data_IF_825753577106
#
_entry.id   IF_825753577106
#
_cell.length_a   1.000
_cell.length_b   1.000
_cell.length_c   1.000
_cell.angle_alpha   90.00
_cell.angle_beta   90.00
_cell.angle_gamma   90.00
#
_symmetry.space_group_name_H-M   'P 1'
#
loop_
_entity.id
_entity.type
_entity.pdbx_description
1 polymer ?
#
# COMPACT_ATOMS: atom_id res chain seq x y z
N UNK A 1 -6.03 -4.15 2.86
CA UNK A 1 -5.87 -4.76 2.17
C UNK A 1 -5.36 -4.40 0.74
N UNK A 2 -3.96 -4.96 0.19
CA UNK A 2 -3.46 -4.10 -1.24
C UNK A 2 -3.64 -5.45 -1.71
N UNK A 3 -4.09 -5.76 -3.46
CA UNK A 3 -4.28 -6.44 -4.13
C UNK A 3 -2.94 -5.96 -5.35
N UNK A 4 -2.21 -6.84 -5.73
CA UNK A 4 -1.13 -6.64 -6.28
C UNK A 4 -1.63 -6.37 -7.28
N UNK A 5 -0.85 -5.24 -8.11
CA UNK A 5 -1.67 -5.05 -9.99
C UNK A 5 -0.60 -5.67 -10.67
N UNK A 6 0.24 -7.03 -10.37
CA UNK A 6 0.95 -7.73 -11.57
C UNK A 6 0.28 -8.93 -10.95
N UNK A 7 0.61 -9.70 -9.67
CA UNK A 7 0.37 -11.26 -9.56
C UNK A 7 -1.08 -11.18 -9.16
N UNK A 8 -2.07 -10.02 -8.65
CA UNK A 8 -3.28 -10.35 -8.04
C UNK A 8 -3.32 -10.85 -7.03
N UNK A 9 -1.97 -11.01 -6.25
CA UNK A 9 -1.88 -11.52 -4.71
C UNK A 9 -2.48 -10.54 -3.33
N UNK A 10 -3.11 -10.52 -2.60
CA UNK A 10 -3.66 -9.80 -1.88
C UNK A 10 -3.17 -10.47 -0.60
N UNK A 11 -3.25 -9.09 0.14
CA UNK A 11 -1.91 -8.97 1.38
C UNK A 11 -1.99 -7.62 1.97
N UNK A 12 -1.85 -7.81 3.23
CA UNK A 12 -1.89 -6.55 4.06
C UNK A 12 -0.74 -5.18 3.65
N UNK A 13 -1.01 -4.50 4.23
CA UNK A 13 -0.41 -3.35 4.02
C UNK A 13 1.00 -3.48 4.99
N UNK A 14 1.03 -3.73 5.95
CA UNK A 14 2.10 -4.16 6.48
C UNK A 14 3.14 -5.37 6.48
N UNK A 15 2.69 -6.50 6.20
CA UNK A 15 3.39 -7.42 4.94
C UNK A 15 4.12 -7.37 3.89
N UNK A 16 3.49 -5.82 3.64
CA UNK A 16 3.97 -5.50 1.77
C UNK A 16 5.58 -5.10 2.90
N UNK A 17 6.54 -4.90 1.88
CA UNK A 17 7.98 -4.62 1.87
C UNK A 17 8.32 -3.42 1.47
N UNK A 18 8.43 -2.23 2.40
CA UNK A 18 8.32 -1.02 2.26
C UNK A 18 10.13 -0.56 1.60
N UNK A 19 9.41 0.30 0.30
CA UNK A 19 10.69 0.80 -0.18
C UNK A 19 11.58 1.93 0.87
N UNK A 20 12.88 1.74 -0.14
CA UNK A 20 14.34 2.15 0.93
C UNK A 20 13.67 3.70 0.95
N UNK A 21 12.48 4.68 0.76
CA UNK A 21 12.62 6.12 0.73
C UNK A 21 13.93 7.02 0.36
N UNK A 22 15.13 6.55 -0.09
CA UNK A 22 16.01 7.53 -0.32
C UNK A 22 15.99 7.96 -1.99
N UNK A 23 14.86 7.75 -2.68
CA UNK A 23 15.38 8.48 -4.06
C UNK A 23 15.31 9.75 -4.84
N UNK A 24 15.36 10.68 -3.49
CA UNK A 24 15.43 11.72 -3.88
C UNK A 24 14.52 13.24 -4.32
N UNK A 25 13.50 12.33 -4.38
CA UNK A 25 12.43 12.91 -4.52
C UNK A 25 11.50 13.36 -3.19
N UNK A 26 10.87 14.57 -3.83
CA UNK A 26 10.31 15.17 -2.39
C UNK A 26 9.30 14.35 -1.77
N UNK A 27 9.45 13.74 -0.33
CA UNK A 27 8.47 12.80 0.01
C UNK A 27 8.74 11.63 0.15
N UNK A 28 9.57 11.00 -0.22
CA UNK A 28 10.37 9.72 -0.63
C UNK A 28 9.21 8.75 -1.57
N UNK A 29 10.12 7.71 -1.69
CA UNK A 29 9.22 6.75 -2.43
C UNK A 29 8.52 5.83 -1.50
N UNK A 30 7.11 5.86 -1.44
CA UNK A 30 6.13 5.55 -0.72
C UNK A 30 5.48 4.05 -0.65
N UNK A 31 5.92 3.15 -2.58
CA UNK A 31 5.66 2.41 -3.14
C UNK A 31 5.35 1.10 -2.24
N UNK A 32 4.73 0.08 -1.72
CA UNK A 32 4.63 -0.88 -1.04
C UNK A 32 4.98 -2.32 -2.38
N UNK A 33 5.85 -2.84 -1.80
CA UNK A 33 6.45 -3.79 -2.69
C UNK A 33 5.47 -5.12 -2.15
N UNK A 34 4.98 -5.88 -3.20
CA UNK A 34 4.28 -7.04 -3.07
C UNK A 34 5.31 -8.51 -2.24
N UNK A 35 5.44 -8.94 -1.59
CA UNK A 35 6.00 -10.01 -0.78
C UNK A 35 6.25 -11.66 -1.41
N UNK A 36 5.12 -11.53 -2.66
CA UNK A 36 4.73 -12.53 -3.68
C UNK A 36 5.67 -12.78 -5.06
N UNK A 37 5.62 -11.34 -5.60
CA UNK A 37 6.00 -10.87 -6.67
C UNK A 37 7.58 -9.97 -7.28
N UNK A 38 7.56 -9.00 -5.76
CA UNK A 38 8.40 -7.96 -5.35
C UNK A 38 7.79 -6.82 -6.45
N UNK A 39 7.01 -7.04 -6.94
CA UNK A 39 5.99 -5.51 -7.96
C UNK A 39 6.07 -4.78 -6.97
N UNK A 40 6.03 -3.22 -7.32
CA UNK A 40 5.90 -2.03 -6.48
C UNK A 40 4.74 -1.62 -6.85
N UNK A 41 3.49 -1.79 -5.85
CA UNK A 41 2.33 -1.54 -5.70
C UNK A 41 2.30 0.50 -5.22
N UNK A 42 1.30 0.81 -5.52
CA UNK A 42 1.46 2.58 -5.06
C UNK A 42 0.40 2.34 -3.92
N UNK A 43 0.94 2.63 -2.30
CA UNK A 43 0.21 2.69 -1.43
C UNK A 43 -1.14 3.19 -1.24
N UNK A 44 -2.23 2.50 -0.27
CA UNK A 44 -3.57 3.14 -0.48
C UNK A 44 -3.65 4.64 -0.42
N UNK A 45 -4.11 5.78 -0.67
CA UNK A 45 -4.79 6.29 -0.55
C UNK A 45 -5.11 6.91 0.71
N UNK A 46 -4.96 8.04 1.31
CA UNK A 46 -5.36 8.20 2.66
C UNK A 46 -6.68 8.51 2.79
N UNK A 47 -7.21 9.39 1.94
CA UNK A 47 -8.82 9.42 1.74
C UNK A 47 -9.47 8.24 2.02
N UNK A 48 -9.08 6.83 1.07
CA UNK A 48 -9.49 5.95 1.44
C UNK A 48 -9.92 5.22 2.86
N UNK A 49 -8.39 5.63 3.23
CA UNK A 49 -7.88 5.04 4.54
C UNK A 49 -8.93 5.80 5.87
N UNK A 50 -9.38 6.84 5.74
CA UNK A 50 -10.47 7.58 5.90
C UNK A 50 -11.84 7.53 6.32
N UNK A 51 -12.18 6.84 4.55
CA UNK A 51 -13.78 6.56 4.31
C UNK A 51 -13.91 5.42 4.79
N UNK A 52 -12.79 4.34 5.24
CA UNK A 52 -13.03 2.96 5.74
C UNK A 52 -13.64 2.97 7.24
N UNK A 53 -12.26 3.57 7.74
CA UNK A 53 -12.76 4.03 9.17
C UNK A 53 -14.03 4.70 9.87
N UNK A 54 -14.56 5.72 8.83
CA UNK A 54 -16.19 6.13 8.81
C UNK A 54 -17.05 5.33 8.51
N UNK A 55 -17.19 4.58 7.48
CA UNK A 55 -17.57 3.37 7.74
C UNK A 55 -17.93 2.30 8.74
N UNK A 56 -16.63 2.02 9.33
CA UNK A 56 -16.59 1.18 10.33
C UNK A 56 -17.05 1.68 11.70
N UNK A 57 -17.12 2.95 11.78
CA UNK A 57 -18.05 3.43 13.33
C UNK A 57 -19.26 3.71 12.84
N UNK A 58 -19.69 3.53 11.79
CA UNK A 58 -21.41 3.54 11.31
C UNK A 58 -22.24 2.12 11.51
N UNK A 59 -21.14 1.21 11.38
CA UNK A 59 -21.92 -0.03 11.50
C UNK A 59 -21.67 -0.78 12.98
#
# INVERSE_FOLDING_TARGET
MIRCGFCGHEFPEDEGIRSCGKCGKPGGCRMVRCPKCFYENPPEPKSLKTLKKLFEKIK
#
